data_IF_510077152546
#
_entry.id   IF_510077152546
#
_cell.length_a   1.000
_cell.length_b   1.000
_cell.length_c   1.000
_cell.angle_alpha   90.00
_cell.angle_beta   90.00
_cell.angle_gamma   90.00
#
_symmetry.space_group_name_H-M   'P 1'
#
loop_
_entity.id
_entity.type
_entity.pdbx_description
1 polymer ?
#
# COMPACT_ATOMS: atom_id res chain seq x y z
N UNK A 1 -2.04 -0.73 -10.72
CA UNK A 1 -3.30 -0.93 -10.32
C UNK A 1 -2.84 -0.22 -8.95
N UNK A 2 -4.07 0.74 -8.33
CA UNK A 2 -3.98 1.84 -6.75
C UNK A 2 -4.68 1.12 -6.05
N UNK A 3 -4.70 1.42 -4.71
CA UNK A 3 -5.31 0.96 -3.73
C UNK A 3 -6.87 1.77 -4.13
N UNK A 4 -7.84 0.62 -3.10
CA UNK A 4 -9.31 1.06 -3.67
C UNK A 4 -9.82 0.86 -2.34
N UNK A 5 -10.91 1.22 -2.01
CA UNK A 5 -11.64 1.12 -0.54
C UNK A 5 -13.16 0.48 -1.57
N UNK A 6 -13.93 0.09 -0.62
CA UNK A 6 -15.37 -0.58 -1.07
C UNK A 6 -16.03 -0.48 0.19
N UNK A 7 -17.14 0.20 0.37
CA UNK A 7 -18.23 0.02 2.03
C UNK A 7 -18.98 -0.74 1.13
N UNK A 8 -19.18 -1.86 2.14
CA UNK A 8 -20.90 -2.49 1.66
C UNK A 8 -21.90 -2.14 2.24
N UNK A 9 -21.71 -1.70 2.97
CA UNK A 9 -22.89 -0.84 4.46
C UNK A 9 -23.66 -0.33 3.00
N UNK A 10 -23.36 1.22 1.72
CA UNK A 10 -23.63 2.05 0.82
C UNK A 10 -23.35 1.85 0.11
N UNK A 11 -22.70 0.59 -0.56
CA UNK A 11 -22.28 0.51 -1.30
C UNK A 11 -21.20 1.22 -2.45
N UNK A 12 -20.19 2.50 -1.72
CA UNK A 12 -19.64 3.29 -2.16
C UNK A 12 -18.48 2.79 -2.43
N UNK A 13 -17.47 2.92 -3.59
CA UNK A 13 -16.33 2.55 -4.06
C UNK A 13 -15.29 4.03 -4.32
N UNK A 14 -13.90 4.17 -3.18
CA UNK A 14 -13.33 5.53 -3.65
C UNK A 14 -11.82 4.98 -3.71
N UNK A 15 -11.27 5.52 -4.28
CA UNK A 15 -9.40 5.58 -4.40
C UNK A 15 -9.15 5.77 -2.93
N UNK A 16 -8.50 4.78 -2.11
CA UNK A 16 -7.54 5.23 -1.03
C UNK A 16 -6.97 5.69 -0.91
N UNK A 17 -6.06 5.66 -2.12
CA UNK A 17 -4.19 6.27 -2.31
C UNK A 17 -3.99 6.27 -3.79
N UNK A 18 -3.09 7.57 -4.52
CA UNK A 18 -3.01 7.35 -5.60
C UNK A 18 -1.19 7.59 -4.94
N UNK A 19 -0.99 5.97 -5.29
CA UNK A 19 0.94 6.15 -4.69
C UNK A 19 1.77 6.22 -5.57
N UNK A 20 1.50 5.48 -6.48
CA UNK A 20 2.27 5.93 -8.00
C UNK A 20 1.39 6.38 -9.51
N UNK A 21 1.29 8.57 -9.32
CA UNK A 21 0.77 9.23 -10.20
C UNK A 21 0.70 8.83 -11.30
N UNK A 22 -0.35 9.00 -12.19
CA UNK A 22 -0.63 9.26 -13.73
C UNK A 22 -1.39 7.43 -14.11
N UNK A 23 -0.62 6.95 -14.97
CA UNK A 23 -1.31 5.88 -15.71
C UNK A 23 -1.07 4.39 -15.09
N UNK A 24 0.56 4.95 -13.98
CA UNK A 24 0.89 3.68 -13.95
C UNK A 24 0.72 2.74 -12.75
N UNK A 25 1.41 2.03 -12.07
CA UNK A 25 0.84 1.04 -11.48
C UNK A 25 1.87 0.90 -9.93
N UNK A 26 1.11 0.97 -8.51
CA UNK A 26 1.77 0.72 -7.70
C UNK A 26 1.75 -0.35 -6.71
N UNK A 27 0.65 -1.05 -7.16
CA UNK A 27 0.56 -2.41 -6.90
C UNK A 27 0.51 -3.21 -5.67
N UNK A 28 -0.46 -2.73 -4.83
CA UNK A 28 -0.64 -2.65 -3.44
C UNK A 28 -1.12 -4.10 -2.99
N UNK A 29 -0.16 -4.61 -1.77
CA UNK A 29 -0.25 -5.89 -1.26
C UNK A 29 0.07 -7.12 -2.11
N UNK A 30 0.93 -7.40 -3.08
CA UNK A 30 1.18 -7.84 -4.08
C UNK A 30 2.41 -8.80 -3.54
N UNK A 31 3.22 -8.18 -2.35
CA UNK A 31 3.80 -9.29 -1.56
C UNK A 31 2.88 -9.34 -0.51
N UNK A 32 2.43 -8.52 0.50
CA UNK A 32 1.66 -8.30 1.72
C UNK A 32 0.79 -7.21 2.47
N UNK A 33 -0.39 -8.03 2.78
CA UNK A 33 -1.38 -6.81 3.62
C UNK A 33 -1.64 -7.54 4.75
N UNK A 34 -1.77 -6.77 5.83
CA UNK A 34 -1.98 -7.03 7.00
C UNK A 34 -3.19 -5.81 7.50
N UNK A 35 -3.72 -5.75 8.64
CA UNK A 35 -4.69 -4.99 9.32
C UNK A 35 -4.01 -4.81 10.68
N UNK A 36 -3.53 -4.33 11.27
CA UNK A 36 -3.49 -3.98 12.94
C UNK A 36 -4.08 -3.11 13.74
N UNK A 37 -4.96 -3.31 14.38
CA UNK A 37 -6.29 -2.32 14.68
C UNK A 37 -6.32 -1.44 13.43
N UNK A 38 -6.81 0.02 13.12
CA UNK A 38 -6.98 1.30 12.24
C UNK A 38 -6.11 0.98 11.11
N UNK A 39 -4.98 0.80 11.30
CA UNK A 39 -3.85 0.57 10.01
C UNK A 39 -3.42 -0.54 9.53
N UNK A 40 -3.78 -0.38 8.05
CA UNK A 40 -3.69 -1.43 6.58
C UNK A 40 -2.11 -0.95 6.10
N UNK A 41 -1.31 -2.41 6.63
CA UNK A 41 0.12 -2.65 6.11
C UNK A 41 0.07 -2.91 5.11
N UNK A 42 0.79 -2.50 4.02
CA UNK A 42 1.02 -3.34 2.41
C UNK A 42 2.38 -2.98 1.98
N UNK A 43 2.60 -3.82 0.86
CA UNK A 43 3.71 -3.70 -0.19
C UNK A 43 3.43 -2.65 -1.36
N UNK A 44 3.37 -1.78 -2.10
CA UNK A 44 3.68 -0.82 -2.72
C UNK A 44 5.15 -0.08 -3.24
N UNK A 45 4.31 0.29 -4.34
CA UNK A 45 5.16 1.09 -5.28
C UNK A 45 4.87 2.98 -6.05
N UNK A 46 5.83 3.40 -5.63
CA UNK A 46 5.55 5.26 -6.00
C UNK A 46 6.02 5.33 -6.93
N UNK A 47 6.94 4.61 -7.66
CA UNK A 47 7.56 5.37 -9.40
C UNK A 47 8.89 5.87 -8.78
N UNK A 48 9.20 5.72 -7.96
CA UNK A 48 10.77 5.98 -8.05
C UNK A 48 11.66 5.30 -6.94
N UNK A 49 11.14 4.90 -5.26
CA UNK A 49 11.61 3.79 -4.68
C UNK A 49 11.67 2.60 -4.24
N UNK A 50 10.99 1.74 -5.97
CA UNK A 50 10.73 0.49 -5.75
C UNK A 50 9.57 0.07 -5.15
N UNK A 51 9.76 -1.20 -4.37
CA UNK A 51 8.38 -1.76 -4.24
C UNK A 51 9.04 -1.93 -2.11
N UNK A 52 8.32 -1.14 -1.63
CA UNK A 52 8.36 -0.69 -0.37
C UNK A 52 7.52 -0.95 0.71
N UNK A 53 7.10 -0.45 2.07
CA UNK A 53 6.71 -1.01 3.20
C UNK A 53 5.51 0.40 3.16
N UNK A 54 4.43 0.33 3.02
CA UNK A 54 3.65 0.97 3.35
C UNK A 54 1.99 1.17 4.29
N UNK A 55 1.61 2.34 4.66
CA UNK A 55 0.73 2.07 6.02
C UNK A 55 -0.53 2.74 5.45
N UNK A 56 -1.47 2.61 5.19
CA UNK A 56 -3.11 3.29 5.65
C UNK A 56 -3.82 3.23 7.18
N UNK A 57 -4.15 4.21 7.49
CA UNK A 57 -4.78 4.63 8.50
C UNK A 57 -6.55 5.36 8.36
N UNK A 58 -7.24 3.90 8.77
CA UNK A 58 -8.39 4.08 8.10
C UNK A 58 -9.60 5.15 9.01
N UNK A 59 -8.82 5.27 10.34
CA UNK A 59 -9.30 6.43 11.47
C UNK A 59 -9.22 7.80 10.74
N UNK A 60 -8.11 8.22 10.26
CA UNK A 60 -7.72 9.29 9.52
C UNK A 60 -7.68 9.59 8.12
N UNK A 61 -7.39 8.63 7.38
CA UNK A 61 -7.69 8.47 5.69
C UNK A 61 -6.23 9.27 5.92
N UNK A 62 -4.93 8.73 6.19
CA UNK A 62 -3.80 8.59 5.51
C UNK A 62 -3.04 8.15 5.27
N UNK A 63 -2.48 7.95 4.15
CA UNK A 63 -1.35 7.05 3.42
C UNK A 63 -0.33 7.49 3.82
N UNK A 64 0.95 6.33 3.87
CA UNK A 64 2.38 7.48 4.28
C UNK A 64 3.10 5.87 3.67
N UNK A 65 4.58 5.83 3.40
CA UNK A 65 5.86 4.72 3.27
C UNK A 65 5.87 4.61 4.79
N UNK A 66 6.15 3.89 5.19
CA UNK A 66 6.28 3.75 6.86
C UNK A 66 8.07 3.13 6.97
N UNK A 67 8.61 2.57 5.78
CA UNK A 67 10.28 2.66 5.52
C UNK A 67 10.50 2.74 4.17
N UNK A 68 11.50 3.35 3.81
CA UNK A 68 12.66 3.07 3.15
C UNK A 68 13.05 1.94 3.06
N UNK A 69 12.93 0.61 2.79
CA UNK A 69 13.63 -0.31 3.51
C UNK A 69 15.37 -0.64 2.79
N UNK A 70 14.64 -0.37 1.29
CA UNK A 70 15.89 -0.82 0.04
C UNK A 70 16.11 0.53 -0.54
N UNK A 71 16.96 2.05 -0.02
CA UNK A 71 16.95 3.31 -0.50
C UNK A 71 17.56 3.16 -2.05
N UNK A 72 16.80 4.11 -2.84
CA UNK A 72 16.99 4.17 -4.24
C UNK A 72 15.89 3.27 -5.21
N UNK A 73 16.32 2.81 -6.22
CA UNK A 73 15.13 1.80 -7.33
C UNK A 73 14.80 0.64 -6.58
N UNK A 74 16.14 -0.01 -5.40
CA UNK A 74 15.84 -1.49 -5.32
C UNK A 74 14.28 -2.14 -4.63
N UNK A 75 13.79 -3.16 -4.51
CA UNK A 75 12.50 -3.57 -3.80
C UNK A 75 13.44 -3.86 -2.61
N UNK A 76 12.38 -3.68 -1.41
CA UNK A 76 12.28 -4.47 -0.41
C UNK A 76 11.45 -5.73 -0.59
N UNK A 77 11.08 -5.93 -1.09
CA UNK A 77 9.93 -6.81 -1.38
C UNK A 77 8.97 -7.13 0.06
N UNK A 78 8.54 -6.36 1.02
CA UNK A 78 7.96 -7.03 2.15
C UNK A 78 6.95 -8.03 2.64
N UNK A 79 6.96 -8.46 3.24
CA UNK A 79 6.29 -10.34 3.52
C UNK A 79 6.77 -11.31 2.81
N UNK A 80 7.68 -11.27 1.02
CA UNK A 80 7.53 -12.17 -0.04
C UNK A 80 7.92 -13.50 0.46
N UNK A 81 8.58 -13.46 2.05
CA UNK A 81 9.11 -14.29 2.50
C UNK A 81 8.16 -15.14 3.48
N UNK A 82 7.00 -14.14 3.85
CA UNK A 82 5.99 -14.63 4.74
C UNK A 82 5.17 -15.62 4.84
N UNK A 83 5.28 -16.68 5.93
CA UNK A 83 4.53 -18.19 6.01
C UNK A 83 2.96 -17.69 6.59
N UNK A 84 1.94 -18.12 6.51
CA UNK A 84 1.30 -18.23 6.61
C UNK A 84 0.69 -19.30 8.18
#
# INVERSE_FOLDING_TARGET
YELWAHDTSNASTWQVADIHSGSDHSYPGAYMEFLIGDTLYFSAYDGSSGVELWAHDTSNASTWRVADINSGTGHSYPGQYMEL
#
